data_IF_862999186910
#
_entry.id   IF_862999186910
#
_cell.length_a   1.000
_cell.length_b   1.000
_cell.length_c   1.000
_cell.angle_alpha   90.00
_cell.angle_beta   90.00
_cell.angle_gamma   90.00
#
_symmetry.space_group_name_H-M   'P 1'
#
loop_
_entity.id
_entity.type
_entity.pdbx_description
1 polymer ?
#
# COMPACT_ATOMS: atom_id res chain seq x y z
N UNK A 1 29.14 -20.79 1.96
CA UNK A 1 28.30 -20.30 1.03
C UNK A 1 27.65 -18.63 1.67
N UNK A 2 28.11 -17.46 1.00
CA UNK A 2 27.18 -16.67 1.19
C UNK A 2 25.69 -16.92 0.64
N UNK A 3 24.96 -16.55 1.35
CA UNK A 3 23.20 -16.53 1.46
C UNK A 3 22.81 -15.59 0.24
N UNK A 4 22.08 -16.42 -0.56
CA UNK A 4 21.81 -15.05 -1.79
C UNK A 4 20.48 -14.56 -0.77
N UNK A 5 20.46 -13.44 -0.46
CA UNK A 5 19.90 -12.72 0.63
C UNK A 5 19.25 -11.40 -0.41
N UNK A 6 18.18 -10.53 0.02
CA UNK A 6 17.92 -9.46 -0.09
C UNK A 6 17.70 -8.50 0.98
N UNK A 7 18.26 -7.04 0.81
CA UNK A 7 17.67 -6.24 2.21
C UNK A 7 17.16 -4.83 1.28
N UNK A 8 15.73 -4.82 1.74
CA UNK A 8 14.93 -4.01 1.38
C UNK A 8 15.50 -2.87 2.77
N UNK A 9 15.70 -1.54 2.66
CA UNK A 9 15.89 -0.03 2.93
C UNK A 9 15.36 0.82 2.70
N UNK A 10 14.35 1.73 3.49
CA UNK A 10 13.81 3.10 3.34
C UNK A 10 14.43 3.36 2.64
N UNK A 11 13.90 4.18 1.45
CA UNK A 11 14.32 5.40 0.53
C UNK A 11 13.75 6.67 1.30
N UNK A 12 14.55 7.18 2.29
CA UNK A 12 13.90 8.38 2.61
C UNK A 12 14.15 9.56 2.11
N UNK A 13 15.02 9.34 0.69
CA UNK A 13 14.55 10.89 -0.02
C UNK A 13 12.93 10.59 -0.60
N UNK A 14 12.25 10.02 -0.63
CA UNK A 14 11.06 9.74 -0.97
C UNK A 14 9.68 9.95 0.14
N UNK A 15 10.74 10.23 0.90
CA UNK A 15 9.31 10.26 2.02
C UNK A 15 8.19 11.39 2.48
N UNK A 16 7.68 11.60 2.69
CA UNK A 16 6.21 12.71 2.94
C UNK A 16 5.87 13.36 4.62
N UNK A 17 7.15 14.52 4.86
CA UNK A 17 7.03 14.29 6.05
C UNK A 17 5.87 15.55 6.55
N UNK A 18 4.96 15.79 5.50
CA UNK A 18 3.84 16.74 6.27
C UNK A 18 2.82 15.97 6.23
N UNK A 19 2.32 14.77 5.72
CA UNK A 19 1.20 13.74 5.94
C UNK A 19 1.63 12.36 6.81
N UNK A 20 2.72 12.70 6.59
CA UNK A 20 3.59 11.65 7.26
C UNK A 20 4.84 11.43 8.24
N UNK A 21 4.96 12.49 9.22
CA UNK A 21 5.80 13.09 10.17
C UNK A 21 6.87 11.79 10.51
N UNK A 22 6.29 10.77 10.90
CA UNK A 22 6.93 9.67 11.62
C UNK A 22 7.36 9.02 11.10
N UNK A 23 7.61 8.82 9.77
CA UNK A 23 7.97 8.01 8.15
C UNK A 23 6.94 6.27 8.32
N UNK A 24 6.44 6.67 9.22
CA UNK A 24 5.17 5.17 9.40
C UNK A 24 4.98 4.74 7.88
N UNK A 25 4.24 5.50 7.18
CA UNK A 25 3.43 4.56 5.69
C UNK A 25 4.80 4.54 4.94
N UNK A 26 6.12 4.79 5.11
CA UNK A 26 7.55 4.17 4.54
C UNK A 26 7.76 2.99 4.62
N UNK A 27 7.96 3.12 6.40
CA UNK A 27 7.50 1.43 6.65
C UNK A 27 6.34 0.31 6.35
N UNK A 28 5.39 0.92 6.77
CA UNK A 28 4.34 -0.10 5.77
C UNK A 28 4.34 -0.03 4.42
N UNK A 29 5.03 0.74 3.43
CA UNK A 29 5.05 0.61 2.31
C UNK A 29 6.17 -0.60 2.08
N UNK A 30 7.19 -0.60 2.91
CA UNK A 30 8.24 -1.77 2.93
C UNK A 30 8.10 -3.17 3.41
N UNK A 31 7.08 -3.04 3.81
CA UNK A 31 6.18 -4.46 4.37
C UNK A 31 5.84 -4.61 3.60
N UNK A 32 4.77 -3.98 2.75
CA UNK A 32 4.28 -4.58 1.35
C UNK A 32 5.19 -5.01 0.20
N UNK A 33 6.22 -4.33 0.10
CA UNK A 33 7.08 -4.55 -1.14
C UNK A 33 7.69 -6.13 -0.33
N UNK A 34 7.95 -6.19 0.67
CA UNK A 34 8.40 -7.64 1.43
C UNK A 34 7.66 -9.06 0.92
N UNK A 35 6.63 -8.56 1.29
CA UNK A 35 5.15 -9.49 1.10
C UNK A 35 4.57 -10.08 -0.48
N UNK A 36 5.05 -9.01 -1.05
CA UNK A 36 5.20 -8.76 -2.84
C UNK A 36 6.37 -9.83 -3.07
N UNK A 37 7.41 -9.71 -2.45
CA UNK A 37 8.54 -10.54 -2.95
C UNK A 37 8.27 -11.62 -2.37
N UNK A 38 8.29 -12.04 -1.15
CA UNK A 38 7.51 -13.45 -0.62
C UNK A 38 6.90 -13.93 -1.98
N UNK A 39 5.78 -14.06 -2.01
CA UNK A 39 5.01 -14.39 -3.40
C UNK A 39 5.82 -14.65 -4.69
N UNK A 40 6.54 -13.36 -5.05
CA UNK A 40 7.16 -13.15 -5.98
C UNK A 40 8.67 -14.38 -6.35
N UNK A 41 9.38 -14.62 -5.36
CA UNK A 41 10.29 -15.97 -5.03
C UNK A 41 9.66 -17.01 -5.08
N UNK A 42 8.79 -17.63 -4.48
CA UNK A 42 7.92 -18.80 -4.56
C UNK A 42 7.54 -19.32 -6.21
N UNK A 43 7.00 -18.15 -6.53
CA UNK A 43 6.88 -18.12 -8.59
C UNK A 43 8.08 -18.63 -8.98
N UNK A 44 9.39 -18.13 -8.40
CA UNK A 44 10.21 -18.60 -9.13
C UNK A 44 10.71 -19.64 -8.69
N UNK A 45 10.80 -20.43 -8.00
CA UNK A 45 11.67 -21.20 -6.78
C UNK A 45 12.35 -20.71 -6.03
N UNK A 46 11.82 -20.34 -5.38
CA UNK A 46 12.72 -19.58 -3.98
C UNK A 46 11.45 -19.34 -3.18
N UNK A 47 12.19 -20.28 -1.61
CA UNK A 47 11.44 -19.67 -0.46
C UNK A 47 11.84 -18.58 0.41
N UNK A 48 11.50 -18.09 0.85
CA UNK A 48 11.77 -16.92 1.22
C UNK A 48 11.44 -15.93 2.32
N UNK A 49 12.25 -15.90 3.42
CA UNK A 49 12.19 -15.24 4.77
C UNK A 49 12.33 -14.50 5.39
N UNK A 50 11.62 -13.60 5.55
CA UNK A 50 11.39 -12.19 5.60
C UNK A 50 11.62 -11.85 7.56
N UNK A 51 12.63 -11.22 7.28
CA UNK A 51 13.09 -10.43 9.09
C UNK A 51 12.98 -8.80 9.29
N UNK A 52 12.59 -8.34 10.43
CA UNK A 52 12.91 -6.96 10.24
C UNK A 52 14.08 -6.84 11.62
N UNK A 53 15.00 -5.87 10.61
CA UNK A 53 15.43 -5.65 11.52
C UNK A 53 16.05 -4.59 11.89
N UNK A 54 15.68 -3.92 13.45
CA UNK A 54 15.47 -2.96 14.20
C UNK A 54 16.42 -1.93 14.30
N UNK A 55 18.31 -2.32 14.20
CA UNK A 55 19.35 -1.91 14.00
C UNK A 55 19.62 -0.95 12.55
N UNK A 56 19.10 -1.40 11.52
CA UNK A 56 19.07 -1.00 10.22
C UNK A 56 17.79 -0.47 9.38
N UNK A 57 16.85 -0.33 10.28
CA UNK A 57 15.25 -0.32 9.58
C UNK A 57 15.09 -0.80 8.36
N UNK A 58 15.54 -1.89 8.30
CA UNK A 58 15.46 -2.79 7.63
C UNK A 58 15.10 -4.02 7.14
N UNK A 59 14.24 -4.55 5.92
CA UNK A 59 13.64 -5.71 6.20
C UNK A 59 14.56 -7.13 5.70
N UNK A 60 15.26 -7.66 5.42
CA UNK A 60 15.90 -9.02 5.48
C UNK A 60 15.20 -9.70 4.83
N UNK A 61 15.20 -10.63 3.56
CA UNK A 61 14.71 -12.15 3.13
C UNK A 61 16.07 -12.82 2.69
N UNK A 62 15.91 -13.50 3.21
CA UNK A 62 16.89 -15.21 3.29
C UNK A 62 16.01 -15.83 2.42
N UNK A 63 16.99 -15.91 1.10
CA UNK A 63 16.39 -16.69 -0.09
C UNK A 63 17.41 -18.24 0.12
N UNK A 64 16.30 -18.96 0.09
CA UNK A 64 16.64 -20.54 -0.28
C UNK A 64 16.08 -21.44 -1.76
N UNK A 65 16.48 -22.12 -2.32
CA UNK A 65 15.92 -22.72 -3.53
C UNK A 65 14.91 -23.77 -2.72
N UNK A 66 13.68 -23.83 -3.58
CA UNK A 66 12.78 -24.40 -3.35
C UNK A 66 11.97 -24.74 -4.97
N UNK A 67 10.58 -25.71 -5.05
CA UNK A 67 10.05 -26.03 -6.19
C UNK A 67 9.04 -25.03 -6.41
N UNK A 68 9.60 -24.03 -7.47
CA UNK A 68 9.00 -23.41 -7.89
C UNK A 68 6.99 -23.23 -7.71
N UNK A 69 6.40 -22.16 -7.38
CA UNK A 69 5.01 -22.37 -7.88
C UNK A 69 4.42 -21.36 -7.60
N UNK A 70 3.12 -21.00 -8.89
CA UNK A 70 1.94 -19.76 -9.03
C UNK A 70 1.42 -19.85 -7.93
N UNK A 71 0.94 -18.79 -7.30
CA UNK A 71 0.00 -19.19 -5.73
C UNK A 71 -0.93 -18.31 -6.90
N UNK A 72 -2.26 -18.18 -6.25
CA UNK A 72 -3.43 -17.15 -6.50
C UNK A 72 -3.06 -15.47 -5.75
N UNK A 73 -2.23 -15.30 -4.98
CA UNK A 73 -1.67 -14.36 -4.33
C UNK A 73 -0.87 -13.66 -5.40
N UNK A 74 0.01 -14.69 -5.96
CA UNK A 74 1.33 -14.07 -6.85
C UNK A 74 0.53 -13.70 -8.06
N UNK A 75 -0.72 -14.26 -8.89
CA UNK A 75 -1.68 -13.75 -10.25
C UNK A 75 -1.87 -12.11 -9.73
N UNK A 76 -3.25 -12.51 -8.30
CA UNK A 76 -3.19 -11.05 -8.02
C UNK A 76 -2.73 -10.05 -7.79
N UNK A 77 -1.12 -10.07 -7.94
CA UNK A 77 -0.48 -9.09 -7.61
C UNK A 77 -0.76 -7.98 -8.52
N UNK A 78 -0.54 -8.65 -9.90
CA UNK A 78 -0.76 -7.69 -11.53
C UNK A 78 -2.08 -7.09 -11.47
N UNK A 79 -3.24 -7.31 -10.94
CA UNK A 79 -4.71 -7.19 -11.48
C UNK A 79 -5.08 -6.16 -10.09
N UNK A 80 -4.52 -6.43 -8.63
CA UNK A 80 -4.59 -5.54 -8.03
C UNK A 80 -4.54 -4.15 -8.19
N UNK A 81 -5.98 -3.03 -8.23
CA UNK A 81 -5.52 -1.84 -8.20
C UNK A 81 -6.43 -1.01 -6.99
N UNK A 82 -5.84 0.10 -6.90
CA UNK A 82 -6.00 1.19 -5.92
C UNK A 82 -7.75 1.87 -6.24
N UNK A 83 -9.22 1.78 -6.47
CA UNK A 83 -10.26 1.64 -7.08
C UNK A 83 -10.81 3.13 -6.02
N UNK A 84 -10.86 4.12 -6.61
CA UNK A 84 -11.73 5.17 -5.86
C UNK A 84 -13.18 5.97 -6.83
N UNK A 85 -13.44 4.36 -7.67
CA UNK A 85 -15.03 4.67 -7.93
C UNK A 85 -15.83 4.55 -7.30
N UNK A 86 -16.99 4.74 -7.56
CA UNK A 86 -18.26 3.78 -7.12
C UNK A 86 -18.60 2.17 -6.88
N UNK A 87 -18.82 2.09 -5.60
CA UNK A 87 -18.66 0.65 -5.75
C UNK A 87 -20.39 0.33 -6.15
N UNK A 88 -20.96 -0.90 -6.08
CA UNK A 88 -22.37 -0.95 -6.23
C UNK A 88 -23.34 -1.59 -5.17
N UNK A 89 -22.76 -0.60 -3.73
CA UNK A 89 -23.87 -0.35 -2.84
C UNK A 89 -23.93 -1.96 -2.42
N UNK A 90 -23.81 -3.39 -2.49
CA UNK A 90 -24.54 -4.45 -2.04
C UNK A 90 -23.72 -4.57 -0.90
N UNK A 91 -24.37 -5.21 0.19
CA UNK A 91 -23.43 -5.89 1.46
C UNK A 91 -22.74 -6.72 1.10
N UNK A 92 -22.18 -7.20 1.41
CA UNK A 92 -21.01 -8.62 1.70
C UNK A 92 -21.77 -9.42 2.38
N UNK A 93 -21.88 -11.00 1.90
CA UNK A 93 -22.57 -12.53 2.75
C UNK A 93 -21.84 -12.31 3.75
N UNK A 94 -22.14 -12.49 4.81
CA UNK A 94 -21.05 -13.55 6.10
C UNK A 94 -20.35 -13.89 6.07
N UNK A 95 -20.23 -15.01 4.86
CA UNK A 95 -18.99 -15.66 4.34
C UNK A 95 -18.17 -14.86 3.92
N UNK A 96 -18.24 -13.60 3.34
CA UNK A 96 -17.23 -13.01 2.82
C UNK A 96 -16.72 -11.79 3.54
N UNK A 97 -17.56 -11.50 4.59
CA UNK A 97 -17.05 -10.64 5.61
C UNK A 97 -16.01 -11.47 6.62
N UNK A 98 -16.20 -12.73 6.71
CA UNK A 98 -15.68 -13.60 7.48
C UNK A 98 -14.06 -13.74 6.69
N UNK A 99 -14.35 -13.51 5.44
CA UNK A 99 -13.13 -14.46 4.67
C UNK A 99 -12.30 -13.19 4.67
N UNK A 100 -12.62 -12.20 4.73
CA UNK A 100 -11.47 -10.75 4.53
C UNK A 100 -10.83 -10.71 5.97
N UNK A 101 -12.21 -10.48 7.42
CA UNK A 101 -11.19 -10.64 8.49
C UNK A 101 -10.36 -11.68 8.71
N UNK A 102 -10.54 -12.91 8.58
CA UNK A 102 -9.32 -14.46 8.59
C UNK A 102 -8.17 -13.14 7.69
N UNK A 103 -8.52 -12.97 6.51
CA UNK A 103 -7.00 -12.62 5.41
C UNK A 103 -6.51 -11.45 6.15
N UNK A 104 -7.25 -9.98 6.70
CA UNK A 104 -6.24 -9.43 7.41
C UNK A 104 -6.06 -9.10 8.68
N UNK A 105 -6.41 -10.60 9.57
CA UNK A 105 -6.29 -10.39 10.74
C UNK A 105 -4.81 -11.57 11.08
N UNK A 106 -3.73 -11.42 11.73
CA UNK A 106 -3.01 -11.76 12.11
C UNK A 106 -2.07 -11.68 13.56
N UNK A 107 -0.92 -12.46 13.83
CA UNK A 107 -0.34 -11.98 14.60
C UNK A 107 0.17 -10.03 14.82
N UNK A 108 -0.35 -9.50 15.79
CA UNK A 108 -0.30 -8.02 16.24
C UNK A 108 -1.46 -7.41 15.41
N UNK A 109 -1.49 -7.98 14.42
CA UNK A 109 -2.72 -7.10 13.07
C UNK A 109 -4.38 -7.68 13.86
N UNK A 110 -5.02 -6.54 13.63
CA UNK A 110 -6.51 -7.10 13.49
C UNK A 110 -7.30 -6.27 12.56
N UNK A 111 -8.23 -7.13 11.78
CA UNK A 111 -8.97 -6.70 10.93
C UNK A 111 -10.11 -6.18 11.65
N UNK A 112 -10.54 -4.59 11.22
CA UNK A 112 -12.00 -4.07 11.67
C UNK A 112 -12.83 -4.03 10.80
N UNK A 113 -14.01 -4.64 10.57
CA UNK A 113 -15.15 -4.77 9.80
C UNK A 113 -16.24 -3.48 10.44
N UNK A 114 -16.26 -2.44 9.51
CA UNK A 114 -17.54 -1.53 9.32
C UNK A 114 -18.59 -1.43 8.57
N UNK A 115 -19.54 -1.98 8.83
CA UNK A 115 -20.92 -2.78 8.11
C UNK A 115 -21.80 -2.28 8.31
N UNK A 116 -22.27 -1.19 9.49
CA UNK A 116 -23.48 -0.60 9.90
C UNK A 116 -23.08 1.05 9.37
N UNK A 117 -24.16 1.15 8.71
CA UNK A 117 -24.29 2.74 8.50
C UNK A 117 -24.05 3.48 9.50
N UNK A 118 -24.42 4.02 10.59
CA UNK A 118 -24.05 4.85 11.65
C UNK A 118 -22.83 5.08 11.82
N UNK A 119 -21.66 3.65 12.23
CA UNK A 119 -20.47 3.65 12.04
C UNK A 119 -19.43 4.14 11.04
N UNK A 120 -20.25 3.66 9.41
CA UNK A 120 -19.58 4.37 8.21
C UNK A 120 -19.30 5.85 8.56
N UNK A 121 -20.96 6.81 8.70
CA UNK A 121 -21.05 7.99 8.67
C UNK A 121 -20.30 8.43 9.92
N UNK A 122 -20.00 8.01 10.97
CA UNK A 122 -18.71 8.60 12.35
C UNK A 122 -17.19 8.20 11.54
N UNK A 123 -17.09 7.52 10.84
CA UNK A 123 -15.92 7.77 10.48
C UNK A 123 -15.81 8.53 8.84
N UNK A 124 -16.40 8.22 8.00
CA UNK A 124 -17.06 9.93 7.67
C UNK A 124 -16.38 11.13 8.10
N UNK A 125 -17.17 11.53 9.03
CA UNK A 125 -17.04 12.59 9.39
C UNK A 125 -15.88 12.95 10.37
N UNK A 126 -15.10 12.09 10.71
CA UNK A 126 -13.26 11.95 10.94
C UNK A 126 -12.28 12.20 9.96
N UNK A 127 -12.99 11.70 8.75
CA UNK A 127 -12.56 11.59 7.57
C UNK A 127 -12.35 13.14 6.48
N UNK A 128 -13.62 13.43 6.67
CA UNK A 128 -13.75 14.98 6.47
C UNK A 128 -12.76 15.85 7.12
N UNK A 129 -12.97 15.63 8.90
CA UNK A 129 -12.38 16.59 9.61
C UNK A 129 -10.55 16.53 9.46
N UNK A 130 -10.19 15.42 9.22
CA UNK A 130 -8.94 14.88 8.98
C UNK A 130 -8.53 16.04 7.38
N UNK A 131 -9.11 15.42 6.32
CA UNK A 131 -8.94 15.93 4.70
C UNK A 131 -8.85 17.67 5.06
N UNK A 132 -9.92 18.27 5.99
CA UNK A 132 -10.32 19.28 5.65
C UNK A 132 -8.94 20.45 6.56
N UNK A 133 -8.35 19.58 7.82
CA UNK A 133 -7.23 20.09 8.66
C UNK A 133 -6.21 20.02 8.04
N UNK A 134 -5.49 18.80 6.79
CA UNK A 134 -4.73 18.57 5.89
C UNK A 134 -4.73 19.89 4.81
N UNK A 135 -5.79 19.77 4.16
CA UNK A 135 -6.12 20.57 2.84
C UNK A 135 -5.54 22.54 3.59
N UNK A 136 -6.29 22.93 4.62
CA UNK A 136 -5.81 23.72 5.28
C UNK A 136 -4.19 23.92 5.66
N UNK A 137 -3.37 23.03 5.83
CA UNK A 137 -1.71 23.25 5.77
C UNK A 137 -1.16 23.19 4.54
N UNK A 138 -0.40 24.59 4.37
CA UNK A 138 0.34 25.03 2.72
C UNK A 138 1.69 23.82 2.97
N UNK A 139 1.91 23.47 3.57
CA UNK A 139 3.36 22.20 3.79
C UNK A 139 2.48 20.98 3.00
N UNK A 140 1.23 20.61 3.64
CA UNK A 140 0.66 19.87 2.59
C UNK A 140 0.04 19.44 1.45
N UNK A 141 -0.43 20.94 1.38
CA UNK A 141 -0.91 20.86 0.08
C UNK A 141 0.13 21.34 -1.30
N UNK A 142 1.65 21.36 -0.60
CA UNK A 142 2.94 21.65 -1.17
C UNK A 142 3.30 20.43 -1.70
N UNK A 143 3.41 19.63 -0.92
CA UNK A 143 3.66 18.31 -1.09
C UNK A 143 3.07 17.01 -1.97
N UNK A 144 1.33 17.09 -1.68
CA UNK A 144 0.75 16.43 -2.48
C UNK A 144 0.36 17.00 -4.13
N UNK A 145 0.65 18.21 -4.57
CA UNK A 145 0.96 18.50 -5.60
C UNK A 145 2.39 18.28 -6.16
N UNK A 146 3.28 17.93 -5.23
CA UNK A 146 4.26 17.44 -5.66
C UNK A 146 4.37 15.87 -5.81
N UNK A 147 3.67 15.14 -5.28
CA UNK A 147 3.21 13.99 -5.48
C UNK A 147 1.81 13.21 -6.87
N UNK A 148 1.29 14.56 -6.76
CA UNK A 148 0.25 14.25 -7.66
C UNK A 148 1.24 14.22 -9.35
N UNK A 149 1.02 13.53 -10.32
CA UNK A 149 0.96 13.86 -11.74
C UNK A 149 -0.08 14.35 -12.36
N UNK A 150 -0.10 15.17 -13.27
CA UNK A 150 -1.46 16.03 -13.53
C UNK A 150 -1.68 15.52 -14.89
N UNK A 151 -0.45 14.95 -15.81
CA UNK A 151 -0.55 14.92 -16.81
C UNK A 151 0.14 13.25 -17.31
N UNK A 152 -0.27 12.78 -18.50
CA UNK A 152 -0.09 11.26 -18.65
C UNK A 152 1.54 11.07 -18.96
N UNK A 153 2.50 12.31 -19.76
CA UNK A 153 3.80 12.15 -20.24
C UNK A 153 4.76 12.36 -19.07
N UNK A 154 4.29 13.12 -17.73
CA UNK A 154 4.90 13.26 -16.34
C UNK A 154 4.82 11.84 -16.11
N UNK A 155 3.92 11.29 -15.59
CA UNK A 155 3.09 9.80 -14.78
C UNK A 155 4.07 8.99 -15.35
N UNK A 156 4.52 8.82 -16.66
CA UNK A 156 5.18 8.05 -17.38
C UNK A 156 6.54 7.90 -17.15
N UNK A 157 6.91 9.67 -17.42
CA UNK A 157 8.36 10.02 -16.96
C UNK A 157 9.07 9.86 -15.65
N UNK A 158 8.35 10.42 -14.76
CA UNK A 158 8.20 9.92 -13.44
C UNK A 158 8.28 8.86 -12.69
N UNK A 159 7.07 7.65 -13.35
CA UNK A 159 7.06 6.36 -13.05
C UNK A 159 6.84 6.08 -11.71
N UNK A 160 6.21 7.84 -10.74
CA UNK A 160 5.60 7.55 -9.40
C UNK A 160 4.93 8.40 -9.31
N UNK A 161 3.78 8.62 -7.95
CA UNK A 161 3.22 9.41 -8.05
C UNK A 161 1.45 9.30 -8.02
N UNK A 162 0.72 9.90 -8.14
CA UNK A 162 -0.66 9.76 -8.35
C UNK A 162 -0.93 10.05 -9.15
N UNK A 163 -1.54 9.73 -10.55
CA UNK A 163 -2.11 10.26 -11.30
C UNK A 163 -3.53 10.90 -11.38
N UNK A 164 -3.65 12.52 -11.76
CA UNK A 164 -4.98 12.62 -11.19
C UNK A 164 -6.31 12.03 -11.89
N UNK A 165 -5.79 11.00 -13.17
CA UNK A 165 -7.37 10.82 -13.47
C UNK A 165 -7.62 9.29 -12.39
N UNK A 166 -6.81 9.14 -11.71
CA UNK A 166 -7.10 7.68 -10.60
C UNK A 166 -7.67 8.61 -9.57
N UNK A 167 -8.10 9.79 -9.39
CA UNK A 167 -9.08 10.47 -8.58
C UNK A 167 -10.51 11.20 -9.05
N UNK A 168 -10.55 10.78 -10.25
CA UNK A 168 -11.65 11.57 -11.06
C UNK A 168 -11.60 13.20 -11.59
N UNK A 169 -10.34 13.32 -11.55
CA UNK A 169 -9.75 14.39 -12.26
C UNK A 169 -9.33 14.51 -13.71
N UNK A 170 -9.53 15.72 -14.35
CA UNK A 170 -9.03 15.62 -15.65
C UNK A 170 -7.52 15.41 -15.60
N UNK A 171 -7.17 15.45 -17.20
CA UNK A 171 -5.74 15.98 -17.00
C UNK A 171 -5.70 17.29 -17.54
N UNK A 172 -4.62 17.49 -16.98
CA UNK A 172 -4.19 19.32 -17.78
C UNK A 172 -3.54 18.92 -18.69
N UNK A 173 -3.23 20.16 -19.51
CA UNK A 173 -1.82 19.78 -20.54
C UNK A 173 -0.59 19.91 -20.11
N UNK A 174 0.20 19.54 -20.57
CA UNK A 174 1.51 19.57 -20.28
C UNK A 174 2.12 20.64 -20.30
#
# INVERSE_FOLDING_TARGET
>A
MEGRGLTLLPDLSRRCPAVDPDDHHVFVTLGCAAENLVHAALAHGLHAEARFDPTRDAIELALAPTTARTTPLFEAMAARQCTRGDYDGKPLSSHELSLLERAGTSTGVRMLLLTERPAMERVLDHVVQGNTAQLADPAFVKELKSWVRFNGPDAVRTGDGLFSVCTGNPEVPA
#
